data_IF_543154526200
#
_entry.id   IF_543154526200
#
_cell.length_a   1.000
_cell.length_b   1.000
_cell.length_c   1.000
_cell.angle_alpha   90.00
_cell.angle_beta   90.00
_cell.angle_gamma   90.00
#
_symmetry.space_group_name_H-M   'P 1'
#
loop_
_entity.id
_entity.type
_entity.pdbx_description
1 polymer ?
#
# COMPACT_ATOMS: atom_id res chain seq x y z
N UNK A 1 -7.54 -0.48 -24.48
CA UNK A 1 -6.70 -0.59 -23.49
C UNK A 1 -6.94 -0.08 -22.84
N UNK A 2 -7.24 -0.05 -21.17
CA UNK A 2 -8.08 1.02 -19.95
C UNK A 2 -6.59 1.84 -19.54
N UNK A 3 -7.01 2.79 -19.64
CA UNK A 3 -6.21 3.97 -19.30
C UNK A 3 -6.57 3.98 -17.41
N UNK A 4 -5.49 2.90 -17.04
CA UNK A 4 -5.88 2.67 -15.24
C UNK A 4 -5.02 3.97 -15.13
N UNK A 5 -5.45 5.04 -14.62
CA UNK A 5 -4.86 5.98 -14.15
C UNK A 5 -3.96 5.65 -13.24
N UNK A 6 -2.47 5.89 -13.28
CA UNK A 6 -1.17 5.42 -12.33
C UNK A 6 -1.75 7.01 -10.77
N UNK A 7 -1.97 5.92 -9.83
CA UNK A 7 -2.23 6.99 -8.81
C UNK A 7 -0.61 6.97 -8.51
N UNK A 8 -0.81 8.14 -7.84
CA UNK A 8 0.77 9.05 -6.78
C UNK A 8 0.66 8.06 -5.55
N UNK A 9 1.54 8.55 -4.59
CA UNK A 9 2.03 8.12 -3.49
C UNK A 9 0.57 8.67 -2.71
N UNK A 10 0.18 9.70 -2.71
CA UNK A 10 -1.02 10.06 -1.56
C UNK A 10 -2.34 9.38 -1.89
N UNK A 11 -2.46 9.14 -3.25
CA UNK A 11 -3.33 8.25 -4.30
C UNK A 11 -3.61 6.81 -3.54
N UNK A 12 -2.69 6.17 -3.65
CA UNK A 12 -2.30 5.19 -2.87
C UNK A 12 -2.48 5.05 -1.39
N UNK A 13 -1.75 6.08 -0.47
CA UNK A 13 -1.97 6.49 0.95
C UNK A 13 -3.76 6.01 1.26
N UNK A 14 -4.24 6.94 0.70
CA UNK A 14 -5.46 7.33 0.63
C UNK A 14 -6.44 5.85 0.46
N UNK A 15 -6.18 5.19 -0.57
CA UNK A 15 -7.10 3.67 -0.23
C UNK A 15 -6.40 2.94 0.52
N UNK A 16 -4.74 3.11 1.08
CA UNK A 16 -4.25 1.95 1.88
C UNK A 16 -5.48 2.06 3.36
N UNK A 17 -5.46 3.55 3.46
CA UNK A 17 -5.83 3.85 5.22
C UNK A 17 -7.39 3.16 4.94
N UNK A 18 -7.86 3.50 3.45
CA UNK A 18 -9.58 3.11 3.40
C UNK A 18 -9.81 1.56 3.82
N UNK A 19 -8.77 0.98 3.24
CA UNK A 19 -9.24 -0.33 3.62
C UNK A 19 -8.81 -0.55 4.99
N UNK A 20 -7.64 0.29 5.54
CA UNK A 20 -7.18 -0.10 7.01
C UNK A 20 -8.30 0.11 8.08
N UNK A 21 -9.33 0.76 7.57
CA UNK A 21 -10.41 1.14 8.63
C UNK A 21 -11.71 0.22 8.06
N UNK A 22 -11.55 0.22 7.13
CA UNK A 22 -13.06 -0.92 6.59
C UNK A 22 -12.70 -2.10 7.75
N UNK A 23 -13.68 -2.66 8.48
CA UNK A 23 -13.21 -4.01 9.43
C UNK A 23 -13.41 -5.13 8.23
N UNK A 24 -12.41 -5.23 6.83
CA UNK A 24 -12.37 -6.59 6.65
C UNK A 24 -12.28 -8.01 7.17
N UNK A 25 -12.46 -8.96 6.51
CA UNK A 25 -12.20 -10.34 6.86
C UNK A 25 -10.26 -9.92 7.10
N UNK A 26 -10.11 -10.89 7.45
CA UNK A 26 -8.57 -10.78 7.24
C UNK A 26 -8.02 -11.03 5.62
N UNK A 27 -8.49 -12.37 5.34
CA UNK A 27 -8.07 -12.71 4.53
C UNK A 27 -8.09 -11.74 2.78
N UNK A 28 -9.44 -10.97 3.16
CA UNK A 28 -10.07 -10.18 2.17
C UNK A 28 -8.71 -8.46 2.34
N UNK A 29 -8.65 -8.07 3.52
CA UNK A 29 -7.97 -7.05 3.91
C UNK A 29 -6.37 -7.43 3.76
N UNK A 30 -6.17 -8.73 3.43
CA UNK A 30 -4.29 -9.20 2.94
C UNK A 30 -4.26 -9.12 1.50
N UNK A 31 -5.39 -9.40 0.43
CA UNK A 31 -5.70 -9.66 -0.39
C UNK A 31 -5.69 -8.11 -1.37
N UNK A 32 -6.60 -6.90 -0.44
CA UNK A 32 -6.17 -5.55 -0.98
C UNK A 32 -5.10 -5.26 -0.65
N UNK A 33 -4.39 -5.32 0.35
CA UNK A 33 -2.92 -4.76 0.84
C UNK A 33 -2.17 -5.14 -0.32
N UNK A 34 -1.91 -6.53 -0.66
CA UNK A 34 -0.88 -7.40 -1.20
C UNK A 34 -1.26 -6.11 -3.10
N UNK A 35 -2.05 -6.13 -3.32
CA UNK A 35 -2.55 -5.22 -4.38
C UNK A 35 -1.65 -3.94 -4.26
N UNK A 36 -2.27 -3.39 -3.27
CA UNK A 36 -1.46 -1.76 -2.89
C UNK A 36 0.04 -1.57 -2.74
N UNK A 37 0.32 -2.96 -2.24
CA UNK A 37 2.02 -2.96 -1.97
C UNK A 37 2.46 -2.87 -3.29
N UNK A 38 2.25 -4.08 -4.31
CA UNK A 38 2.72 -4.21 -5.84
C UNK A 38 2.66 -2.50 -6.47
N UNK A 39 1.32 -2.33 -6.08
CA UNK A 39 0.92 -1.11 -7.04
C UNK A 39 2.74 -0.14 -6.49
N UNK A 40 2.34 0.21 -5.10
CA UNK A 40 3.68 1.41 -4.41
C UNK A 40 5.13 0.95 -4.82
N UNK A 41 5.09 -0.19 -4.93
CA UNK A 41 6.41 -0.77 -5.24
C UNK A 41 6.85 -0.81 -6.89
N UNK A 42 5.72 -1.20 -7.78
CA UNK A 42 5.81 -0.63 -9.16
C UNK A 42 6.44 0.84 -9.06
N UNK A 43 5.31 1.75 -9.02
CA UNK A 43 5.69 3.36 -9.08
C UNK A 43 6.52 3.84 -8.73
N UNK A 44 7.70 3.29 -7.16
CA UNK A 44 8.26 3.84 -6.46
C UNK A 44 9.50 3.02 -7.62
N UNK A 45 9.72 2.27 -7.69
CA UNK A 45 10.62 1.76 -9.28
C UNK A 45 10.90 2.99 -9.96
N UNK A 46 9.37 3.16 -10.38
CA UNK A 46 9.57 4.14 -11.93
C UNK A 46 10.17 5.73 -11.49
N UNK A 47 9.69 6.40 -10.26
CA UNK A 47 10.48 7.66 -9.81
C UNK A 47 11.86 6.98 -9.12
N UNK A 48 12.39 6.31 -9.25
CA UNK A 48 13.89 5.90 -8.76
C UNK A 48 14.69 7.04 -9.17
N UNK A 49 15.27 7.49 -8.16
CA UNK A 49 16.77 8.42 -8.40
C UNK A 49 15.71 9.95 -8.22
N UNK A 50 14.56 10.19 -8.29
CA UNK A 50 13.74 11.52 -8.39
C UNK A 50 13.59 11.27 -6.46
N UNK A 51 13.27 13.24 -6.41
CA UNK A 51 12.48 13.15 -5.33
C UNK A 51 11.30 12.86 -4.68
N UNK A 52 10.64 12.46 -5.84
CA UNK A 52 9.03 11.60 -5.30
C UNK A 52 9.34 10.29 -4.71
N UNK A 53 10.68 9.71 -4.83
CA UNK A 53 10.79 8.02 -4.15
C UNK A 53 10.77 8.37 -2.77
N UNK A 54 11.18 9.48 -2.02
CA UNK A 54 11.16 9.56 -0.48
C UNK A 54 9.55 9.46 -0.16
N UNK A 55 8.41 9.59 -0.81
CA UNK A 55 7.16 9.75 -0.57
C UNK A 55 6.59 8.08 -0.67
N UNK A 56 7.19 7.25 -1.88
CA UNK A 56 6.82 5.91 -1.96
C UNK A 56 7.24 5.30 -0.56
N UNK A 57 8.35 5.29 -0.71
CA UNK A 57 9.57 4.64 0.69
C UNK A 57 8.50 5.11 2.01
N UNK A 58 7.85 6.27 2.44
CA UNK A 58 7.39 6.41 3.05
C UNK A 58 6.06 6.07 3.66
N UNK A 59 5.87 5.58 2.83
CA UNK A 59 4.47 4.84 2.46
C UNK A 59 4.68 3.22 1.93
N UNK A 60 5.79 2.54 1.69
CA UNK A 60 6.08 1.52 2.02
C UNK A 60 6.25 1.06 3.18
N UNK A 61 6.79 2.08 4.28
CA UNK A 61 7.34 1.71 5.25
C UNK A 61 6.19 2.06 6.36
N UNK A 62 5.19 2.30 6.33
CA UNK A 62 3.65 2.44 6.59
C UNK A 62 2.98 1.49 6.49
N UNK A 63 3.13 1.19 5.13
CA UNK A 63 2.19 -0.32 5.27
C UNK A 63 3.01 -1.62 5.79
N UNK A 64 4.04 -1.77 5.44
CA UNK A 64 5.11 -2.84 6.24
C UNK A 64 4.17 -2.70 7.84
N UNK A 65 4.45 -1.78 8.61
CA UNK A 65 3.92 -2.27 9.71
C UNK A 65 2.40 -2.06 10.03
N UNK A 66 1.87 -1.35 9.32
CA UNK A 66 0.32 -2.40 9.51
C UNK A 66 0.21 -4.10 9.07
N UNK A 67 1.26 -4.16 8.25
CA UNK A 67 1.07 -5.95 7.93
C UNK A 67 1.85 -7.04 9.45
N UNK A 68 2.71 -6.37 9.58
CA UNK A 68 3.20 -6.52 10.62
C UNK A 68 2.14 -6.47 12.53
N UNK A 69 1.63 -5.55 12.57
CA UNK A 69 0.61 -5.47 13.04
C UNK A 69 -0.41 -6.40 13.55
N UNK A 70 -1.09 -6.21 11.62
CA UNK A 70 -2.09 -7.98 11.62
C UNK A 70 -1.77 -9.44 11.90
N UNK A 71 -0.85 -9.18 11.21
CA UNK A 71 0.04 -10.59 11.59
C UNK A 71 0.24 -11.15 12.50
N UNK A 72 0.36 -10.07 13.72
CA UNK A 72 0.46 -10.38 15.32
C UNK A 72 -0.99 -10.65 16.06
N UNK A 73 -2.03 -9.97 15.12
CA UNK A 73 -3.32 -10.14 15.99
C UNK A 73 -3.78 -11.37 15.76
N UNK A 74 -3.87 -12.07 14.58
CA UNK A 74 -4.24 -13.43 13.73
C UNK A 74 -3.27 -14.23 13.86
N UNK A 75 -2.53 -14.01 14.48
CA UNK A 75 -1.95 -14.97 15.74
C UNK A 75 -2.54 -15.27 17.21
N UNK A 76 -2.96 -14.21 17.62
CA UNK A 76 -3.24 -14.42 19.10
C UNK A 76 -4.74 -14.96 19.44
#
# INVERSE_FOLDING_TARGET
MSNQQRRNASEIRVAFKTMTVQELPYKSALAVFEHLWDEANRAAVEVMGTSLMAEYVALLKEMEWWFQAEAKKAQS
#
